data_IF_323854576284
#
_entry.id   IF_323854576284
#
_cell.length_a   1.000
_cell.length_b   1.000
_cell.length_c   1.000
_cell.angle_alpha   90.00
_cell.angle_beta   90.00
_cell.angle_gamma   90.00
#
_symmetry.space_group_name_H-M   'P 1'
#
loop_
_entity.id
_entity.type
_entity.pdbx_description
1 polymer ?
#
# COMPACT_ATOMS: atom_id res chain seq x y z
N UNK A 1 5.87 23.80 -0.62
CA UNK A 1 5.08 22.42 -0.36
C UNK A 1 5.15 21.48 -1.02
N UNK A 2 6.05 20.53 -0.72
CA UNK A 2 6.04 19.74 -1.43
C UNK A 2 4.76 18.24 -1.57
N UNK A 3 4.36 17.64 -2.74
CA UNK A 3 3.34 16.29 -2.58
C UNK A 3 4.65 15.25 -2.76
N UNK A 4 4.51 14.16 -1.66
CA UNK A 4 5.17 12.88 -1.94
C UNK A 4 4.37 11.74 -1.45
N UNK A 5 4.51 11.04 -2.56
CA UNK A 5 3.60 9.64 -2.64
C UNK A 5 4.55 8.89 -2.63
N UNK A 6 4.26 7.70 -1.79
CA UNK A 6 5.14 6.36 -1.22
C UNK A 6 3.74 5.29 -1.49
N UNK A 7 4.62 4.38 -2.45
CA UNK A 7 3.89 3.56 -2.86
C UNK A 7 4.16 1.92 -2.75
N UNK A 8 3.42 1.29 -1.43
CA UNK A 8 3.57 0.16 -1.19
C UNK A 8 2.87 -1.27 -1.50
N UNK A 9 3.74 -2.47 -1.44
CA UNK A 9 2.49 -3.50 -2.07
C UNK A 9 1.64 -3.84 -0.66
N UNK A 10 1.70 -3.81 0.33
CA UNK A 10 0.37 -4.12 1.61
C UNK A 10 0.50 -3.22 2.42
N UNK A 11 -0.68 -3.51 3.24
CA UNK A 11 -0.66 -2.63 4.63
C UNK A 11 0.37 -3.06 5.70
N UNK A 12 1.11 -2.39 5.82
CA UNK A 12 2.00 -2.40 6.93
C UNK A 12 3.56 -2.29 6.53
N UNK A 13 3.50 -2.21 4.83
CA UNK A 13 4.95 -2.12 4.60
C UNK A 13 5.22 -0.42 4.62
N UNK A 14 4.66 0.32 4.73
CA UNK A 14 4.77 1.93 4.80
C UNK A 14 4.48 1.97 6.38
N UNK A 15 4.75 1.20 7.58
CA UNK A 15 4.96 1.33 9.07
C UNK A 15 6.21 0.92 9.36
N UNK A 16 6.61 -0.10 8.28
CA UNK A 16 8.24 -1.14 8.31
C UNK A 16 9.42 -0.08 7.81
N UNK A 17 8.63 0.31 6.24
CA UNK A 17 10.25 0.77 5.78
C UNK A 17 10.05 2.70 5.45
N UNK A 18 8.64 3.35 5.81
CA UNK A 18 8.73 4.64 5.35
C UNK A 18 8.15 5.32 6.23
N UNK A 19 7.68 4.65 7.39
CA UNK A 19 7.18 5.50 8.71
C UNK A 19 8.06 6.82 9.13
N UNK A 20 8.94 6.82 9.39
CA UNK A 20 9.80 7.60 10.14
C UNK A 20 10.10 8.83 8.72
N UNK A 21 10.02 8.70 7.55
CA UNK A 21 10.02 9.83 6.79
C UNK A 21 8.43 10.29 6.61
N UNK A 22 7.29 9.70 6.59
CA UNK A 22 6.23 10.25 6.05
C UNK A 22 5.88 11.26 7.85
N UNK A 23 6.25 10.53 8.74
CA UNK A 23 5.96 11.20 10.11
C UNK A 23 6.71 12.53 9.92
N UNK A 24 7.78 12.58 9.26
CA UNK A 24 8.77 13.54 9.47
C UNK A 24 7.87 14.73 8.10
N UNK A 25 7.68 14.13 7.02
CA UNK A 25 7.87 15.14 6.08
C UNK A 25 6.15 16.05 5.93
N UNK A 26 5.22 14.94 6.79
CA UNK A 26 3.82 15.68 7.27
C UNK A 26 3.88 16.44 7.96
N UNK A 27 4.73 16.58 9.73
CA UNK A 27 5.06 17.73 10.38
C UNK A 27 6.13 18.69 9.67
N UNK A 28 6.73 18.71 8.75
CA UNK A 28 7.69 19.53 8.07
C UNK A 28 6.41 20.42 7.02
N UNK A 29 5.15 20.03 6.98
CA UNK A 29 4.31 20.62 6.32
C UNK A 29 4.08 19.92 4.82
N UNK A 30 4.67 19.08 4.97
CA UNK A 30 4.45 18.52 3.03
C UNK A 30 3.10 17.78 2.96
N UNK A 31 2.70 17.54 2.04
CA UNK A 31 1.55 16.76 1.33
C UNK A 31 2.05 14.79 1.56
N UNK A 32 1.60 13.78 2.19
CA UNK A 32 2.30 12.61 1.98
C UNK A 32 0.42 12.02 1.25
N UNK A 33 1.03 11.29 0.30
CA UNK A 33 0.03 10.21 -0.04
C UNK A 33 0.33 9.00 0.04
N UNK A 34 -0.18 7.87 1.01
CA UNK A 34 0.38 6.63 0.40
C UNK A 34 -0.66 5.36 -0.37
N UNK A 35 -0.11 4.52 -1.33
CA UNK A 35 -1.07 3.91 -1.85
C UNK A 35 -0.99 2.44 -1.66
N UNK A 36 -1.74 1.18 -1.70
CA UNK A 36 -1.15 0.31 -1.31
C UNK A 36 -1.68 -0.59 -2.73
N UNK A 37 -0.43 -1.58 -3.39
CA UNK A 37 -1.37 -2.54 -4.30
C UNK A 37 -2.26 -3.22 -3.62
N UNK A 38 -2.23 -3.93 -3.08
CA UNK A 38 -3.30 -4.77 -2.33
C UNK A 38 -3.76 -4.44 -1.16
N UNK A 39 -5.09 -5.72 -0.63
CA UNK A 39 -5.50 -5.20 0.88
C UNK A 39 -4.51 -6.43 1.80
N UNK A 40 -3.53 -7.43 1.20
CA UNK A 40 -2.65 -7.99 2.21
C UNK A 40 -3.64 -8.95 2.61
N UNK A 41 -4.45 -9.62 1.79
CA UNK A 41 -5.37 -10.70 2.46
C UNK A 41 -4.68 -12.53 2.92
N UNK A 42 -3.49 -12.25 2.23
CA UNK A 42 -2.76 -13.91 2.68
C UNK A 42 -2.24 -13.75 3.49
N UNK A 43 -2.09 -12.43 4.56
CA UNK A 43 -1.38 -12.09 5.77
C UNK A 43 -1.23 -13.17 6.88
N UNK A 44 -0.40 -13.01 7.76
CA UNK A 44 -1.46 -13.85 8.91
C UNK A 44 -2.11 -13.63 9.84
N UNK A 45 -3.05 -14.63 9.65
CA UNK A 45 -4.51 -14.43 10.18
C UNK A 45 -4.29 -13.90 11.99
N UNK A 46 -4.80 -13.16 12.73
CA UNK A 46 -4.14 -12.70 14.03
C UNK A 46 -5.60 -13.51 15.48
N UNK A 47 -4.74 -13.57 16.04
CA UNK A 47 -5.63 -14.56 17.59
C UNK A 47 -6.50 -13.80 17.67
N UNK A 48 -7.05 -12.54 17.56
CA UNK A 48 -8.16 -11.54 17.92
C UNK A 48 -9.06 -10.96 16.83
N UNK A 49 -8.94 -11.90 15.53
CA UNK A 49 -10.04 -11.77 14.65
C UNK A 49 -11.22 -11.64 14.86
N UNK A 50 -11.91 -10.56 14.69
CA UNK A 50 -13.58 -10.87 15.47
C UNK A 50 -14.30 -11.82 14.29
N UNK A 51 -14.96 -12.74 15.47
CA UNK A 51 -15.88 -13.57 14.17
C UNK A 51 -16.74 -12.72 13.21
N UNK A 52 -16.27 -13.14 12.04
CA UNK A 52 -17.20 -12.51 10.38
C UNK A 52 -15.69 -11.37 10.45
N UNK A 53 -14.73 -11.24 11.02
CA UNK A 53 -14.11 -10.10 10.06
C UNK A 53 -13.17 -10.67 9.33
N UNK A 54 -12.83 -10.50 8.10
CA UNK A 54 -11.63 -10.94 7.44
C UNK A 54 -10.11 -10.64 8.04
N UNK A 55 -8.85 -10.70 6.91
CA UNK A 55 -7.93 -10.30 7.28
C UNK A 55 -7.58 -8.94 6.43
N UNK A 56 -8.26 -8.99 5.46
CA UNK A 56 -8.32 -7.65 4.47
C UNK A 56 -8.49 -6.71 4.92
N UNK A 57 -10.42 -6.79 5.71
CA UNK A 57 -10.87 -5.67 6.36
C UNK A 57 -9.78 -5.10 7.36
N UNK A 58 -9.43 -6.05 8.67
CA UNK A 58 -8.75 -5.99 9.83
C UNK A 58 -7.53 -5.00 9.37
N UNK A 59 -6.33 -5.64 8.10
CA UNK A 59 -5.50 -4.68 7.84
C UNK A 59 -5.77 -3.85 7.16
N UNK A 60 -6.48 -3.31 6.37
CA UNK A 60 -6.70 -1.94 5.96
C UNK A 60 -7.61 -1.29 7.18
N UNK A 61 -7.94 -1.27 8.05
CA UNK A 61 -8.51 -1.11 8.89
C UNK A 61 -7.22 -0.34 9.61
N UNK A 62 -6.03 -1.21 10.09
CA UNK A 62 -5.21 -0.84 11.03
C UNK A 62 -4.67 0.17 9.90
N UNK A 63 -4.16 0.18 8.29
CA UNK A 63 -3.34 1.01 7.51
C UNK A 63 -3.95 2.40 8.07
N UNK A 64 -5.30 2.04 7.53
CA UNK A 64 -5.96 3.53 8.10
C UNK A 64 -5.90 4.51 9.11
N UNK A 65 -5.62 3.68 9.79
CA UNK A 65 -5.68 4.18 11.36
C UNK A 65 -3.93 5.10 11.57
N UNK A 66 -3.14 3.81 10.89
CA UNK A 66 -1.51 4.01 11.35
C UNK A 66 -1.21 5.47 9.86
N UNK A 67 -2.14 5.53 9.19
CA UNK A 67 -2.03 6.45 7.58
C UNK A 67 -2.29 8.34 8.88
N UNK A 68 -3.40 7.71 9.66
CA UNK A 68 -4.08 8.72 10.33
C UNK A 68 -2.71 9.60 11.71
N UNK A 69 -2.10 8.24 11.74
CA UNK A 69 -0.61 8.78 12.97
C UNK A 69 -0.13 8.91 12.15
N UNK A 70 0.42 8.91 11.21
CA UNK A 70 1.42 9.42 10.74
C UNK A 70 1.80 10.53 9.77
N UNK A 71 0.39 10.96 9.55
CA UNK A 71 -0.23 12.16 9.05
C UNK A 71 -0.33 12.25 7.83
N UNK A 72 -0.82 11.09 7.07
CA UNK A 72 -0.99 11.07 6.10
C UNK A 72 -2.19 11.48 5.19
N UNK A 73 -1.57 12.71 4.51
CA UNK A 73 -3.17 13.42 3.55
C UNK A 73 -4.25 12.46 2.57
N UNK A 74 -4.02 11.08 2.28
CA UNK A 74 -4.33 10.49 1.29
C UNK A 74 -4.02 9.09 1.70
N UNK A 75 -4.79 8.02 1.34
CA UNK A 75 -4.50 6.57 1.24
C UNK A 75 -5.46 6.63 0.05
N UNK A 76 -4.49 5.64 -0.72
CA UNK A 76 -5.32 5.18 -2.11
C UNK A 76 -5.07 3.64 -2.25
N UNK A 77 -5.91 3.07 -2.88
CA UNK A 77 -6.03 1.37 -2.76
C UNK A 77 -5.70 1.18 -4.45
N UNK A 78 -5.13 0.19 -5.04
CA UNK A 78 -4.84 -0.08 -6.91
C UNK A 78 -6.09 -0.64 -7.04
N UNK A 79 -6.35 -2.26 -5.89
CA UNK A 79 -7.46 -2.65 -5.76
C UNK A 79 -7.05 -3.89 -6.16
N UNK A 80 -5.54 -4.45 -6.20
CA UNK A 80 -5.32 -6.15 -6.76
C UNK A 80 -5.37 -6.78 -5.43
N UNK A 81 -5.29 -8.30 -5.64
CA UNK A 81 -5.33 -9.20 -4.52
C UNK A 81 -3.66 -9.88 -4.21
N UNK A 82 -3.37 -9.99 -3.37
CA UNK A 82 -2.50 -10.05 -2.40
C UNK A 82 -1.90 -11.27 -3.14
N UNK A 83 -0.91 -11.33 -3.62
CA UNK A 83 -0.29 -12.67 -4.55
C UNK A 83 0.50 -13.68 -3.91
N UNK A 84 0.64 -13.28 -2.55
CA UNK A 84 0.69 -14.46 -1.34
C UNK A 84 2.10 -14.51 -1.97
N UNK A 85 3.42 -15.65 -0.38
CA UNK A 85 4.58 -15.56 -0.92
C UNK A 85 4.90 -16.33 -2.36
N UNK A 86 6.00 -16.27 -2.88
CA UNK A 86 6.63 -17.15 -3.89
C UNK A 86 6.51 -18.53 -3.65
N UNK A 87 5.16 -18.99 -4.55
CA UNK A 87 5.56 -20.50 -4.72
C UNK A 87 4.11 -21.24 -4.17
N UNK A 88 3.34 -19.95 -3.32
CA UNK A 88 1.62 -20.41 -3.17
C UNK A 88 1.06 -20.43 -4.40
N UNK A 89 -0.38 -21.38 -3.94
CA UNK A 89 -1.35 -21.25 -5.16
C UNK A 89 -1.90 -20.05 -5.50
N UNK A 90 -2.11 -19.05 -3.86
CA UNK A 90 -2.54 -17.67 -4.87
C UNK A 90 -1.77 -16.90 -5.75
N UNK A 91 -0.71 -17.01 -6.29
CA UNK A 91 0.11 -16.68 -7.35
C UNK A 91 -0.41 -16.94 -8.39
N UNK A 92 -1.63 -18.09 -8.79
CA UNK A 92 -2.13 -18.27 -10.22
C UNK A 92 -3.46 -17.31 -10.01
N UNK A 93 -4.07 -16.79 -8.41
CA UNK A 93 -5.66 -15.85 -8.59
C UNK A 93 -5.18 -15.18 -10.25
N UNK A 94 -6.18 -14.88 -11.09
CA UNK A 94 -6.08 -13.78 -12.08
C UNK A 94 -6.51 -12.40 -11.42
N UNK A 95 -6.53 -12.21 -10.27
CA UNK A 95 -6.74 -10.89 -9.66
C UNK A 95 -6.17 -10.61 -8.79
N UNK A 96 -4.18 -11.40 -8.82
CA UNK A 96 -3.11 -11.06 -8.12
C UNK A 96 -2.38 -10.25 -8.59
N UNK A 97 -1.87 -9.59 -7.89
CA UNK A 97 -1.07 -8.46 -8.11
C UNK A 97 0.24 -8.69 -8.80
N UNK A 98 0.63 -10.35 -8.84
CA UNK A 98 1.90 -10.84 -9.43
C UNK A 98 1.25 -10.77 -11.06
N UNK A 99 -0.03 -11.12 -10.88
CA UNK A 99 -0.48 -11.41 -12.55
C UNK A 99 -1.08 -10.49 -13.38
N UNK A 100 -0.83 -9.15 -12.65
CA UNK A 100 -1.39 -8.11 -13.68
C UNK A 100 -0.69 -7.69 -14.32
N UNK A 101 -1.02 -6.83 -16.06
CA UNK A 101 0.01 -7.12 -17.10
C UNK A 101 0.59 -5.62 -16.46
N UNK A 102 1.91 -5.61 -16.55
CA UNK A 102 2.73 -4.48 -15.96
C UNK A 102 2.17 -3.03 -16.42
N UNK A 103 1.66 -3.02 -18.17
CA UNK A 103 1.17 -2.07 -18.77
C UNK A 103 -0.01 -1.58 -17.35
N UNK A 104 -1.18 -2.68 -17.75
CA UNK A 104 -2.31 -2.18 -16.93
C UNK A 104 -1.88 -1.66 -15.09
N UNK A 105 -1.25 -2.43 -14.34
CA UNK A 105 -0.44 -1.92 -13.39
C UNK A 105 -0.27 -0.53 -13.02
N UNK A 106 0.75 0.03 -14.01
CA UNK A 106 1.50 1.37 -14.55
C UNK A 106 0.25 1.95 -14.65
N UNK A 107 -1.28 1.69 -15.60
CA UNK A 107 -1.76 3.00 -16.01
C UNK A 107 -2.47 3.30 -14.67
N UNK A 108 -2.85 2.25 -13.83
CA UNK A 108 -3.70 2.42 -12.59
C UNK A 108 -2.79 3.05 -11.92
N UNK A 109 -1.26 3.14 -11.39
CA UNK A 109 -0.36 4.03 -10.50
C UNK A 109 -0.69 5.34 -11.33
N UNK A 110 0.05 5.54 -12.31
CA UNK A 110 -0.13 6.71 -13.35
C UNK A 110 -1.26 7.70 -12.77
N UNK A 111 -2.76 6.91 -12.91
CA UNK A 111 -4.09 7.71 -12.93
C UNK A 111 -3.58 8.56 -11.64
N UNK A 112 -3.15 7.65 -10.78
CA UNK A 112 -3.32 8.34 -9.29
C UNK A 112 -1.80 9.63 -9.40
N UNK A 113 -0.81 9.21 -9.98
CA UNK A 113 0.34 10.43 -10.23
C UNK A 113 -0.34 11.41 -10.95
N UNK A 114 -1.25 11.37 -11.85
CA UNK A 114 -1.75 12.25 -12.36
C UNK A 114 -2.61 13.16 -11.84
N UNK A 115 -3.80 12.65 -10.84
CA UNK A 115 -4.20 12.79 -9.83
C UNK A 115 -3.47 13.81 -8.90
N UNK A 116 -3.37 13.19 -8.27
CA UNK A 116 -2.13 14.14 -7.42
C UNK A 116 -0.82 14.74 -7.09
N UNK A 117 -0.66 14.24 -8.23
CA UNK A 117 0.74 15.26 -9.12
C UNK A 117 1.66 15.67 -7.71
N UNK A 118 2.45 14.22 -7.29
CA UNK A 118 3.31 13.87 -6.47
C UNK A 118 4.53 14.28 -7.13
N UNK A 119 6.14 15.66 -6.72
CA UNK A 119 7.06 16.05 -6.43
C UNK A 119 7.90 14.91 -6.36
N UNK A 120 7.94 14.02 -5.76
CA UNK A 120 8.80 12.74 -5.24
C UNK A 120 7.99 11.82 -5.20
N UNK A 121 8.16 10.22 -5.59
CA UNK A 121 7.82 8.84 -5.90
C UNK A 121 9.14 8.02 -4.60
N UNK A 122 8.30 7.38 -3.85
CA UNK A 122 8.94 6.38 -3.21
C UNK A 122 8.59 4.93 -3.34
N UNK A 123 9.14 4.18 -3.53
CA UNK A 123 8.51 2.66 -3.73
C UNK A 123 10.09 1.90 -3.46
N UNK A 124 9.89 0.59 -3.99
CA UNK A 124 10.74 -0.03 -3.66
C UNK A 124 12.02 -0.69 -4.75
N UNK A 125 13.15 -0.99 -4.03
CA UNK A 125 13.95 -1.16 -5.22
C UNK A 125 14.05 -2.68 -6.04
N UNK A 126 14.59 -2.68 -7.33
CA UNK A 126 14.53 -4.27 -8.25
C UNK A 126 14.10 -5.33 -7.32
N UNK A 127 14.23 -5.44 -6.13
CA UNK A 127 14.42 -6.70 -5.54
C UNK A 127 13.36 -6.54 -4.67
N UNK A 128 12.44 -5.50 -4.48
CA UNK A 128 11.67 -5.47 -3.83
C UNK A 128 11.63 -5.17 -1.90
N UNK A 129 12.94 -4.39 -1.78
CA UNK A 129 12.93 -3.94 -0.68
C UNK A 129 12.75 -2.24 -0.43
#
# INVERSE_FOLDING_TARGET
MSTIMFVHAHPDDEGTLTAGSMIRAAQEGHRVVVVFATQGEHGEIPEDLAPGETVAERRMAEALRAAEVAGVAQVHWLGYHDSGMAGWEQNDDPRAFLQAHPDEAAERLAALIARERPDVLVGYDWHGN
#
